data_IF_698673997761
#
_entry.id   IF_698673997761
#
_cell.length_a   1.000
_cell.length_b   1.000
_cell.length_c   1.000
_cell.angle_alpha   90.00
_cell.angle_beta   90.00
_cell.angle_gamma   90.00
#
_symmetry.space_group_name_H-M   'P 1'
#
loop_
_entity.id
_entity.type
_entity.pdbx_description
1 polymer ?
#
# COMPACT_ATOMS: atom_id res chain seq x y z
N UNK A 1 27.12 11.47 -50.07
CA UNK A 1 27.24 10.95 -49.18
C UNK A 1 27.34 11.70 -48.31
N UNK A 2 26.06 11.87 -47.22
CA UNK A 2 25.69 12.57 -46.08
C UNK A 2 26.35 11.90 -44.74
N UNK A 3 26.99 12.05 -44.04
CA UNK A 3 27.75 12.02 -43.19
C UNK A 3 26.40 11.42 -41.61
N UNK A 4 26.62 10.35 -41.45
CA UNK A 4 25.60 9.73 -40.36
C UNK A 4 26.31 10.44 -38.60
N UNK A 5 25.70 11.48 -38.22
CA UNK A 5 26.35 12.32 -37.31
C UNK A 5 26.28 11.01 -35.57
N UNK A 6 27.23 10.24 -35.04
CA UNK A 6 27.17 9.61 -34.09
C UNK A 6 25.77 10.08 -33.26
N UNK A 7 24.91 9.62 -32.18
CA UNK A 7 24.40 9.70 -31.41
C UNK A 7 25.23 9.73 -30.17
N UNK A 8 25.66 11.30 -29.36
CA UNK A 8 25.84 11.16 -27.86
C UNK A 8 25.18 10.44 -27.28
N UNK A 9 25.72 9.52 -26.65
CA UNK A 9 25.15 8.86 -25.16
C UNK A 9 24.84 9.84 -24.42
N UNK A 10 24.09 9.89 -23.61
CA UNK A 10 23.76 11.06 -22.47
C UNK A 10 24.59 10.97 -21.70
N UNK A 11 25.34 12.14 -21.09
CA UNK A 11 26.45 12.24 -19.76
C UNK A 11 26.21 11.79 -18.49
N UNK A 12 24.92 11.70 -18.35
CA UNK A 12 24.55 11.73 -16.81
C UNK A 12 23.48 10.80 -17.37
N UNK A 13 23.37 9.75 -15.62
CA UNK A 13 22.02 8.96 -15.88
C UNK A 13 20.60 9.55 -15.88
N UNK A 14 20.22 8.81 -16.41
CA UNK A 14 18.47 9.71 -16.43
C UNK A 14 17.63 10.24 -15.15
N UNK A 15 17.39 11.19 -15.03
CA UNK A 15 16.72 11.75 -13.89
C UNK A 15 15.45 10.78 -13.41
N UNK A 16 16.33 10.75 -11.54
CA UNK A 16 14.25 10.30 -11.87
C UNK A 16 13.42 10.49 -11.85
N UNK A 17 12.94 11.91 -11.69
CA UNK A 17 12.03 13.13 -11.95
C UNK A 17 11.87 13.75 -13.43
N UNK A 18 11.73 13.65 -14.22
CA UNK A 18 11.18 14.17 -15.42
C UNK A 18 11.64 15.86 -15.35
N UNK A 19 11.18 16.44 -14.49
CA UNK A 19 10.98 18.20 -14.13
C UNK A 19 10.33 18.66 -12.61
N UNK A 20 11.27 19.59 -12.25
CA UNK A 20 11.17 20.05 -10.89
C UNK A 20 10.00 19.76 -10.45
N UNK A 21 8.76 20.33 -11.35
CA UNK A 21 7.23 20.60 -10.74
C UNK A 21 6.65 19.42 -10.15
N UNK A 22 7.51 18.29 -11.55
CA UNK A 22 6.93 16.40 -11.50
C UNK A 22 7.43 15.79 -9.74
N UNK A 23 9.00 16.68 -9.87
CA UNK A 23 9.22 16.21 -7.98
C UNK A 23 8.63 16.81 -7.09
N UNK A 24 8.10 18.11 -6.79
CA UNK A 24 7.48 19.16 -6.26
C UNK A 24 5.89 18.39 -5.92
N UNK A 25 5.35 17.99 -7.05
CA UNK A 25 3.60 17.63 -6.72
C UNK A 25 4.00 16.00 -6.28
N UNK A 26 5.23 15.04 -6.27
CA UNK A 26 5.31 13.93 -5.68
C UNK A 26 5.79 14.22 -3.90
N UNK A 27 6.55 15.08 -3.79
CA UNK A 27 6.96 15.80 -2.68
C UNK A 27 5.91 15.88 -1.68
N UNK A 28 4.80 16.70 -2.52
CA UNK A 28 3.23 17.44 -1.69
C UNK A 28 2.51 16.18 -1.09
N UNK A 29 2.76 15.17 -2.26
CA UNK A 29 1.60 13.60 -1.84
C UNK A 29 2.19 13.01 -1.11
N UNK A 30 3.31 12.83 -1.20
CA UNK A 30 4.54 11.74 0.15
C UNK A 30 3.91 12.44 1.41
N UNK A 31 3.96 13.81 1.38
CA UNK A 31 3.93 14.53 2.82
C UNK A 31 2.53 14.35 3.54
N UNK A 32 1.60 14.97 2.84
CA UNK A 32 0.01 15.22 2.91
C UNK A 32 -0.02 13.20 3.11
N UNK A 33 0.49 12.49 2.80
CA UNK A 33 0.15 11.33 2.82
C UNK A 33 1.04 10.34 3.79
N UNK A 34 1.98 10.58 4.43
CA UNK A 34 2.59 10.32 5.86
C UNK A 34 2.08 10.98 6.66
N UNK A 35 1.40 12.37 6.40
CA UNK A 35 0.92 13.06 7.72
C UNK A 35 -0.64 12.29 8.42
N UNK A 36 -0.91 12.06 7.25
CA UNK A 36 -2.59 11.69 7.19
C UNK A 36 -1.98 10.63 8.02
N UNK A 37 -1.68 8.84 7.48
CA UNK A 37 -1.24 7.75 8.03
C UNK A 37 -0.75 8.02 9.45
N UNK A 38 0.40 9.12 9.65
CA UNK A 38 0.74 8.99 11.25
C UNK A 38 -0.55 9.63 12.30
N UNK A 39 -1.15 10.66 11.91
CA UNK A 39 -2.43 11.15 12.85
C UNK A 39 -3.50 9.81 12.47
N UNK A 40 -3.62 9.50 11.41
CA UNK A 40 -4.77 8.70 11.21
C UNK A 40 -4.48 7.28 12.07
N UNK A 41 -3.68 6.91 12.14
CA UNK A 41 -2.92 5.69 12.67
C UNK A 41 -2.99 6.01 14.11
N UNK A 42 -2.86 7.41 14.78
CA UNK A 42 -3.19 7.57 17.02
C UNK A 42 -4.43 7.64 16.53
N UNK A 43 -4.99 8.10 15.59
CA UNK A 43 -6.98 8.11 15.99
C UNK A 43 -7.31 7.12 16.02
N UNK A 44 -6.86 6.29 15.31
CA UNK A 44 -7.43 4.63 14.75
C UNK A 44 -7.07 4.07 16.57
N UNK A 45 -5.66 3.72 17.44
CA UNK A 45 -5.58 3.54 18.12
C UNK A 45 -5.85 4.05 19.14
N UNK A 46 -5.96 4.98 19.62
CA UNK A 46 -7.28 6.33 20.58
C UNK A 46 -8.43 5.73 20.75
N UNK A 47 -8.80 5.62 19.74
CA UNK A 47 -10.11 4.85 19.62
C UNK A 47 -10.57 3.62 19.89
N UNK A 48 -9.64 2.60 19.54
CA UNK A 48 -9.41 1.66 19.59
C UNK A 48 -9.16 1.03 21.03
N UNK A 49 -8.47 1.80 22.16
CA UNK A 49 -8.10 2.18 23.13
C UNK A 49 -9.02 2.19 24.00
N UNK A 50 -9.83 2.81 23.70
CA UNK A 50 -11.31 3.80 24.21
C UNK A 50 -12.12 2.57 24.21
N UNK A 51 -12.36 1.72 23.23
CA UNK A 51 -13.50 0.97 23.27
C UNK A 51 -13.10 -0.79 24.05
N UNK A 52 -11.79 -0.39 24.56
CA UNK A 52 -11.48 -1.25 25.83
C UNK A 52 -10.79 -2.69 25.46
N UNK A 53 -10.85 -2.87 23.85
CA UNK A 53 -10.23 -4.23 23.23
C UNK A 53 -9.28 -4.11 22.87
N UNK A 54 -8.81 -5.20 23.32
CA UNK A 54 -7.15 -5.45 23.13
C UNK A 54 -7.16 -6.03 21.58
N UNK A 55 -7.92 -6.70 21.25
CA UNK A 55 -7.61 -7.43 19.92
C UNK A 55 -7.86 -6.49 18.82
N UNK A 56 -8.83 -4.93 19.17
CA UNK A 56 -9.14 -4.16 18.18
C UNK A 56 -7.87 -3.83 18.37
N UNK A 57 -7.32 -3.24 19.19
CA UNK A 57 -5.87 -2.23 19.49
C UNK A 57 -4.95 -3.02 18.52
N UNK A 58 -4.57 -4.31 18.73
CA UNK A 58 -3.38 -5.27 17.83
C UNK A 58 -3.96 -4.76 16.53
N UNK A 59 -4.91 -5.39 15.89
CA UNK A 59 -5.11 -5.36 14.82
C UNK A 59 -5.46 -3.95 13.76
N UNK A 60 -5.33 -2.62 14.98
CA UNK A 60 -5.15 -1.84 14.56
C UNK A 60 -3.67 -1.08 14.51
N UNK A 61 -2.77 -1.28 15.43
CA UNK A 61 -1.26 -1.37 15.53
C UNK A 61 -0.56 -1.74 14.34
N UNK A 62 -1.38 -3.05 13.84
CA UNK A 62 -0.68 -3.69 12.65
C UNK A 62 -0.66 -3.26 11.35
N UNK A 63 -2.08 -2.00 11.08
CA UNK A 63 -2.61 -1.89 10.01
C UNK A 63 -1.86 -0.35 9.85
N UNK A 64 -1.75 0.64 11.55
CA UNK A 64 -0.98 1.66 11.50
C UNK A 64 0.28 1.55 10.87
N UNK A 65 1.30 0.45 11.50
CA UNK A 65 2.51 0.64 11.69
C UNK A 65 2.58 0.13 9.81
N UNK A 66 1.74 -1.29 9.40
CA UNK A 66 1.43 -0.95 7.75
C UNK A 66 1.52 -0.17 6.90
N UNK A 67 0.29 1.13 6.94
CA UNK A 67 0.82 2.12 6.51
C UNK A 67 1.93 3.35 6.46
N UNK A 68 2.15 2.95 8.03
CA UNK A 68 3.27 4.31 7.97
C UNK A 68 4.37 3.95 7.36
N UNK A 69 4.61 2.05 7.31
CA UNK A 69 5.76 1.37 6.79
C UNK A 69 6.13 1.90 5.60
N UNK A 70 4.65 1.91 5.02
CA UNK A 70 4.66 1.66 3.34
C UNK A 70 5.03 2.95 2.60
N UNK A 71 4.67 4.45 3.54
CA UNK A 71 4.92 5.37 2.90
C UNK A 71 5.96 6.18 3.53
N UNK A 72 6.41 5.88 4.61
CA UNK A 72 7.93 6.17 4.73
C UNK A 72 8.85 5.62 4.33
N UNK A 73 9.02 4.46 3.89
CA UNK A 73 9.72 3.47 2.63
C UNK A 73 9.66 4.53 0.91
N UNK A 74 8.54 4.36 0.77
CA UNK A 74 8.18 5.17 -0.44
C UNK A 74 8.85 6.39 -0.44
N UNK A 75 8.93 7.51 0.16
CA UNK A 75 9.49 8.19 0.91
C UNK A 75 10.90 8.60 0.77
N UNK A 76 11.02 7.99 1.53
CA UNK A 76 12.43 7.73 1.79
C UNK A 76 13.35 6.87 0.50
N UNK A 77 12.98 5.85 -0.54
CA UNK A 77 13.07 6.10 -1.89
C UNK A 77 13.05 6.75 -2.89
N UNK A 78 12.09 7.61 -2.90
CA UNK A 78 11.85 8.98 -4.27
C UNK A 78 12.40 9.66 -3.65
N UNK A 79 12.92 10.55 -2.53
CA UNK A 79 13.88 11.40 -2.03
C UNK A 79 15.17 11.47 -1.70
N UNK A 80 15.68 10.13 -1.60
CA UNK A 80 17.11 9.52 -1.38
C UNK A 80 18.29 10.27 -2.72
N UNK A 81 18.80 10.21 -2.25
CA UNK A 81 20.50 10.03 -3.07
C UNK A 81 20.75 8.88 -3.76
N UNK A 82 21.02 9.10 -5.15
CA UNK A 82 21.16 7.87 -5.92
C UNK A 82 21.76 6.70 -5.81
N UNK A 83 22.82 6.64 -4.49
CA UNK A 83 23.72 5.37 -3.81
C UNK A 83 22.80 4.62 -3.16
N UNK A 84 21.95 5.54 -2.06
CA UNK A 84 20.57 4.41 -1.54
C UNK A 84 19.63 4.07 -2.06
N UNK A 85 19.14 4.25 -3.43
CA UNK A 85 17.53 4.27 -4.00
C UNK A 85 17.77 2.68 -4.45
N UNK A 86 18.81 2.43 -4.84
CA UNK A 86 18.55 0.31 -4.96
C UNK A 86 18.29 -0.17 -3.74
N UNK A 87 18.61 0.04 -2.79
CA UNK A 87 18.02 -0.58 -1.31
C UNK A 87 16.81 -0.04 -1.27
N UNK A 88 16.46 0.81 -0.82
CA UNK A 88 15.51 1.71 -0.38
C UNK A 88 14.16 1.93 -1.72
N UNK A 89 14.34 1.57 -2.61
CA UNK A 89 13.68 0.73 -3.68
C UNK A 89 12.92 -0.89 -3.03
N UNK A 90 14.26 -1.55 -2.69
CA UNK A 90 13.44 -2.75 -2.45
C UNK A 90 12.43 -2.81 -1.04
N UNK A 91 12.97 -2.07 -0.55
CA UNK A 91 12.55 -1.14 0.72
C UNK A 91 10.94 -0.85 0.50
N UNK A 92 10.92 0.20 -0.26
CA UNK A 92 9.12 0.67 -0.40
C UNK A 92 8.72 -0.31 -1.27
N UNK A 93 8.90 -1.36 -2.05
CA UNK A 93 8.29 -2.67 -3.13
C UNK A 93 7.88 -3.45 -1.71
N UNK A 94 8.77 -3.84 -0.88
CA UNK A 94 8.41 -4.85 0.40
C UNK A 94 7.18 -4.20 1.31
N UNK A 95 7.36 -3.00 1.51
CA UNK A 95 6.49 -2.25 2.46
C UNK A 95 4.87 -2.49 1.76
N UNK A 96 4.79 -2.81 0.61
CA UNK A 96 3.47 -3.17 -0.04
C UNK A 96 2.78 -4.29 -0.05
N UNK A 97 3.85 -5.67 0.32
CA UNK A 97 3.57 -6.67 1.03
C UNK A 97 2.76 -6.30 2.37
N UNK A 98 3.95 -5.84 3.05
CA UNK A 98 3.84 -5.21 4.53
C UNK A 98 2.23 -4.91 4.88
N UNK A 99 2.19 -3.89 3.82
CA UNK A 99 0.73 -3.03 4.35
C UNK A 99 -0.36 -3.81 3.43
N UNK A 100 -0.65 -4.52 2.67
CA UNK A 100 -1.57 -5.48 2.26
C UNK A 100 -1.89 -6.56 3.23
N UNK A 101 -1.00 -6.97 3.68
CA UNK A 101 -1.20 -8.16 5.17
C UNK A 101 -1.46 -7.32 6.51
N UNK A 102 -1.48 -5.87 6.96
CA UNK A 102 -1.58 -5.16 7.69
C UNK A 102 -3.11 -4.56 8.09
N UNK A 103 -3.53 -4.53 6.08
CA UNK A 103 -5.03 -3.94 5.95
C UNK A 103 -6.09 -5.28 5.74
N UNK A 104 -5.41 -6.34 5.91
CA UNK A 104 -6.28 -7.00 6.46
C UNK A 104 -6.40 -7.66 7.42
N UNK A 105 -5.54 -7.71 8.16
CA UNK A 105 -5.43 -8.38 10.06
C UNK A 105 -6.23 -7.63 10.73
N UNK A 106 -6.91 -5.69 10.60
CA UNK A 106 -8.25 -5.99 11.69
C UNK A 106 -9.28 -6.65 11.02
N UNK A 107 -9.62 -6.69 9.54
CA UNK A 107 -10.89 -7.79 9.21
C UNK A 107 -11.17 -8.88 10.03
N UNK A 108 -9.74 -9.51 9.87
CA UNK A 108 -9.76 -11.18 9.78
C UNK A 108 -9.63 -11.33 11.06
N UNK A 109 -9.59 -10.57 11.97
CA UNK A 109 -9.58 -10.49 13.45
C UNK A 109 -10.28 -10.58 14.16
N UNK A 110 -11.11 -9.37 13.19
CA UNK A 110 -12.75 -9.01 14.70
C UNK A 110 -13.52 -9.07 13.49
N UNK A 111 -14.02 -9.71 12.05
CA UNK A 111 -15.02 -9.39 11.65
C UNK A 111 -14.77 -11.23 10.79
N UNK A 112 -14.06 -11.55 10.78
CA UNK A 112 -13.96 -13.06 10.65
C UNK A 112 -13.81 -13.86 12.08
N UNK A 113 -14.67 -15.27 12.12
CA UNK A 113 -14.39 -16.26 12.75
C UNK A 113 -13.87 -17.70 12.18
N UNK A 114 -13.58 -18.40 13.39
CA UNK A 114 -13.29 -19.76 13.35
C UNK A 114 -12.28 -20.33 12.41
N UNK A 115 -12.54 -21.00 11.05
CA UNK A 115 -11.14 -21.36 10.39
C UNK A 115 -11.07 -20.47 9.23
N UNK A 116 -12.08 -19.73 9.48
CA UNK A 116 -12.03 -17.96 8.14
C UNK A 116 -10.81 -17.08 8.83
N UNK A 117 -10.74 -16.80 10.08
CA UNK A 117 -10.03 -15.91 10.85
C UNK A 117 -8.51 -16.55 10.86
N UNK A 118 -8.55 -17.33 10.97
CA UNK A 118 -6.63 -18.30 11.00
C UNK A 118 -6.41 -18.52 10.04
N UNK A 119 -7.15 -18.97 8.66
CA UNK A 119 -6.75 -19.37 7.56
C UNK A 119 -6.65 -18.42 6.39
N UNK A 120 -7.24 -17.05 6.83
CA UNK A 120 -7.39 -16.10 5.69
C UNK A 120 -6.11 -15.65 6.45
N UNK A 121 -6.23 -14.76 7.95
CA UNK A 121 -4.85 -14.55 8.47
C UNK A 121 -3.40 -14.64 7.99
N UNK A 122 -3.31 -16.35 8.21
CA UNK A 122 -2.40 -16.83 7.93
C UNK A 122 -1.50 -17.24 6.21
N UNK A 123 -2.88 -17.25 5.29
CA UNK A 123 -2.62 -17.01 4.25
C UNK A 123 -2.06 -15.56 3.46
N UNK A 124 -2.83 -14.48 3.96
CA UNK A 124 -2.15 -13.40 3.50
C UNK A 124 -1.02 -12.89 4.00
N UNK A 125 -0.76 -13.10 5.76
CA UNK A 125 0.51 -12.57 5.93
C UNK A 125 1.76 -13.95 5.55
N UNK A 126 1.37 -15.11 5.08
CA UNK A 126 2.49 -15.94 4.57
C UNK A 126 2.80 -15.45 2.96
N UNK A 127 1.85 -15.41 2.25
CA UNK A 127 1.95 -14.86 0.89
C UNK A 127 2.75 -13.54 0.81
N UNK A 128 2.29 -12.54 1.62
CA UNK A 128 2.71 -11.11 2.33
C UNK A 128 4.49 -11.40 2.45
N UNK A 129 4.43 -12.20 3.02
CA UNK A 129 6.50 -12.81 4.17
C UNK A 129 6.99 -12.90 2.53
N UNK A 130 6.81 -14.35 1.94
CA UNK A 130 7.13 -14.75 0.75
C UNK A 130 7.56 -13.67 -0.48
N UNK A 131 6.67 -12.65 -0.59
CA UNK A 131 6.37 -11.75 -1.49
C UNK A 131 7.70 -11.07 -1.11
N UNK A 132 7.42 -10.35 0.16
CA UNK A 132 8.59 -9.30 0.83
C UNK A 132 9.91 -9.72 1.02
N UNK A 133 10.34 -10.92 1.47
CA UNK A 133 11.47 -11.50 1.03
C UNK A 133 11.83 -12.19 -0.56
N UNK A 134 10.95 -12.18 -1.14
CA UNK A 134 11.23 -12.27 -2.28
C UNK A 134 11.88 -10.60 -3.31
N UNK A 135 10.79 -9.45 -2.88
CA UNK A 135 11.50 -8.61 -3.01
C UNK A 135 12.81 -7.78 -2.60
N UNK A 136 13.07 -8.47 -1.52
CA UNK A 136 14.57 -7.76 -0.81
C UNK A 136 15.43 -8.73 -1.39
N UNK A 137 15.47 -10.18 -1.84
CA UNK A 137 16.73 -11.14 -2.28
C UNK A 137 16.26 -11.29 -3.71
N UNK A 138 15.27 -10.85 -4.39
CA UNK A 138 15.24 -11.45 -5.62
C UNK A 138 15.27 -10.29 -6.23
N UNK A 139 16.28 -9.13 -6.90
CA UNK A 139 16.06 -7.62 -7.22
C UNK A 139 16.01 -8.18 -8.97
N UNK A 140 16.41 -9.10 -9.45
CA UNK A 140 16.05 -9.58 -10.96
C UNK A 140 15.01 -9.99 -11.74
N UNK A 141 14.05 -9.97 -11.02
CA UNK A 141 12.46 -10.33 -11.15
C UNK A 141 11.63 -8.75 -10.99
N UNK A 142 11.16 -9.53 -12.83
CA UNK A 142 9.78 -8.61 -13.68
C UNK A 142 9.17 -8.37 -12.30
N UNK A 143 9.06 -6.50 -12.87
CA UNK A 143 7.93 -5.40 -12.14
C UNK A 143 6.64 -5.80 -12.19
N UNK A 144 6.61 -6.84 -13.71
CA UNK A 144 4.81 -7.16 -13.98
C UNK A 144 5.11 -8.13 -12.94
N UNK A 145 5.75 -9.37 -12.92
CA UNK A 145 4.96 -10.34 -12.14
C UNK A 145 4.49 -9.78 -10.79
N UNK A 146 5.70 -8.65 -9.91
CA UNK A 146 5.30 -8.34 -8.60
C UNK A 146 3.84 -8.10 -8.82
N UNK A 147 3.56 -6.77 -10.04
CA UNK A 147 2.72 -6.26 -9.93
C UNK A 147 1.22 -7.21 -9.66
N UNK A 148 1.70 -8.20 -10.34
CA UNK A 148 0.32 -9.26 -10.76
C UNK A 148 0.19 -10.25 -9.48
N UNK A 149 1.50 -10.08 -8.71
CA UNK A 149 1.08 -10.57 -7.04
C UNK A 149 0.39 -9.94 -5.97
N UNK A 150 1.16 -8.15 -6.38
CA UNK A 150 0.30 -7.46 -5.42
C UNK A 150 -0.95 -7.61 -5.49
N UNK A 151 -2.11 -7.65 -7.40
CA UNK A 151 -2.91 -7.11 -7.56
C UNK A 151 -3.36 -8.53 -6.60
N UNK A 152 -3.54 -9.72 -7.05
CA UNK A 152 -4.04 -11.01 -6.66
C UNK A 152 -4.16 -11.10 -4.83
N UNK A 153 -2.98 -10.82 -4.75
CA UNK A 153 -2.73 -10.51 -2.63
C UNK A 153 -4.14 -9.49 -2.38
N UNK A 154 -3.85 -8.75 -2.78
CA UNK A 154 -4.68 -7.35 -2.67
C UNK A 154 -6.40 -7.84 -2.58
N UNK A 155 -6.55 -8.64 -3.68
CA UNK A 155 -8.35 -8.97 -3.72
C UNK A 155 -8.44 -10.54 -3.21
N UNK A 156 -7.44 -10.69 -2.75
CA UNK A 156 -7.63 -12.40 -1.76
C UNK A 156 -8.84 -12.44 -0.74
N UNK A 157 -9.60 -10.92 -0.46
CA UNK A 157 -10.44 -11.10 0.73
C UNK A 157 -11.64 -11.53 -0.07
N UNK A 158 -11.81 -11.33 -1.61
CA UNK A 158 -12.71 -12.16 -2.35
C UNK A 158 -13.18 -13.40 -1.89
N UNK A 159 -12.38 -14.07 -1.96
CA UNK A 159 -12.51 -15.72 -1.23
C UNK A 159 -13.31 -15.83 0.07
N UNK A 160 -12.95 -14.71 0.89
CA UNK A 160 -13.84 -14.60 2.01
C UNK A 160 -15.11 -13.66 1.97
N UNK A 161 -15.56 -13.73 0.87
CA UNK A 161 -16.55 -12.72 0.36
C UNK A 161 -18.08 -12.53 1.43
N UNK A 162 -18.66 -13.79 1.56
CA UNK A 162 -19.52 -14.27 1.98
C UNK A 162 -19.32 -13.89 3.67
N UNK A 163 -18.50 -14.73 4.59
CA UNK A 163 -18.33 -14.21 5.97
C UNK A 163 -18.13 -12.85 6.15
N UNK A 164 -17.03 -12.13 5.51
CA UNK A 164 -17.07 -10.46 5.23
C UNK A 164 -18.65 -9.72 5.16
N UNK A 165 -19.49 -10.45 4.47
CA UNK A 165 -20.58 -9.46 4.37
C UNK A 165 -21.87 -10.13 5.54
N UNK A 166 -21.62 -11.24 6.26
CA UNK A 166 -21.95 -11.47 7.84
C UNK A 166 -21.66 -11.23 8.84
N UNK A 167 -19.87 -10.52 8.59
CA UNK A 167 -19.44 -10.13 9.83
C UNK A 167 -18.90 -8.74 9.87
N UNK A 168 -19.42 -7.76 8.90
CA UNK A 168 -19.08 -6.21 8.86
C UNK A 168 -20.41 -5.62 7.85
N UNK A 169 -19.92 -4.13 8.13
CA UNK A 169 -20.99 -3.40 7.36
C UNK A 169 -21.12 -3.32 5.78
N UNK A 170 -21.98 -2.81 5.34
CA UNK A 170 -21.86 -2.69 4.20
C UNK A 170 -21.15 -1.31 3.66
N UNK A 171 -21.06 -0.97 4.58
CA UNK A 171 -20.24 0.89 4.07
C UNK A 171 -19.12 0.58 4.04
N UNK A 172 -18.33 -0.70 5.02
CA UNK A 172 -16.94 -0.81 5.22
C UNK A 172 -17.12 -1.81 4.00
N UNK A 173 -17.62 -2.50 3.36
CA UNK A 173 -17.37 -3.63 2.60
C UNK A 173 -16.86 -2.46 1.11
N UNK A 174 -18.00 -1.40 0.87
CA UNK A 174 -18.04 -0.38 0.14
C UNK A 174 -16.67 0.33 -0.63
N UNK A 175 -15.77 0.97 0.76
CA UNK A 175 -14.83 1.15 1.51
C UNK A 175 -13.86 0.71 0.89
N UNK A 176 -13.30 -1.10 1.35
CA UNK A 176 -12.03 -1.99 0.69
C UNK A 176 -12.35 -2.02 -0.62
N UNK A 177 -13.58 -2.55 -1.25
CA UNK A 177 -13.56 -2.61 -2.12
C UNK A 177 -13.33 -0.96 -3.73
N UNK A 178 -13.79 0.33 -2.60
CA UNK A 178 -13.24 1.06 -3.64
C UNK A 178 -11.63 1.34 -3.11
N UNK A 179 -10.86 1.09 -2.30
CA UNK A 179 -9.77 1.12 -1.85
C UNK A 179 -9.54 0.29 -2.65
N UNK A 180 -9.31 -1.11 -3.17
CA UNK A 180 -8.72 -2.14 -3.85
C UNK A 180 -9.30 -1.52 -5.42
N UNK A 181 -10.20 -1.08 -5.88
CA UNK A 181 -9.97 -0.64 -7.32
C UNK A 181 -9.43 0.61 -7.06
N UNK A 182 -8.95 1.66 -6.13
CA UNK A 182 -8.08 2.90 -6.28
C UNK A 182 -6.41 2.47 -6.74
N UNK A 183 -6.41 1.22 -5.67
CA UNK A 183 -4.93 0.81 -5.99
C UNK A 183 -4.59 0.41 -7.09
N UNK A 184 -5.30 -0.48 -7.87
CA UNK A 184 -5.30 -1.27 -9.21
C UNK A 184 -5.61 -0.66 -10.44
N UNK A 185 -6.23 0.49 -10.28
CA UNK A 185 -6.59 2.14 -11.28
C UNK A 185 -5.25 3.16 -11.13
N UNK A 186 -4.52 3.03 -10.54
CA UNK A 186 -3.40 3.38 -9.92
C UNK A 186 -2.46 3.11 -10.45
N UNK A 187 -1.90 1.94 -11.01
CA UNK A 187 -0.88 0.72 -11.35
C UNK A 187 -0.78 1.21 -13.11
N UNK A 188 -1.94 1.50 -13.48
CA UNK A 188 -1.87 2.11 -14.98
C UNK A 188 -0.86 3.51 -14.94
N UNK A 189 -1.11 4.67 -14.21
CA UNK A 189 -0.32 5.31 -14.13
C UNK A 189 1.53 5.38 -13.41
N UNK A 190 1.44 4.10 -12.35
CA UNK A 190 2.64 3.90 -12.33
C UNK A 190 3.65 3.20 -13.39
N UNK A 191 2.74 2.08 -14.23
CA UNK A 191 3.94 1.40 -15.33
C UNK A 191 3.54 2.95 -16.80
N UNK A 192 3.10 3.97 -17.09
CA UNK A 192 3.25 5.00 -18.16
C UNK A 192 3.75 5.69 -17.64
N UNK A 193 5.24 5.65 -18.34
CA UNK A 193 5.93 6.34 -18.37
C UNK A 193 6.37 8.04 -19.17
N UNK A 194 5.35 8.25 -19.86
CA UNK A 194 4.99 9.09 -20.86
C UNK A 194 4.44 10.33 -20.22
N UNK A 195 3.53 10.05 -19.27
CA UNK A 195 2.80 11.01 -17.96
C UNK A 195 3.73 12.19 -17.54
N UNK A 196 4.35 13.29 -17.90
CA UNK A 196 4.71 13.74 -16.77
C UNK A 196 4.84 14.05 -15.25
N UNK A 197 3.71 14.02 -14.71
CA UNK A 197 3.18 13.81 -13.35
C UNK A 197 2.80 12.10 -12.78
N UNK A 198 3.31 11.28 -13.80
CA UNK A 198 2.46 9.89 -13.55
C UNK A 198 3.24 9.18 -12.38
N UNK A 199 4.13 9.62 -11.47
CA UNK A 199 4.70 9.62 -10.34
C UNK A 199 3.54 10.00 -9.32
N UNK A 200 3.35 11.25 -9.31
CA UNK A 200 2.74 11.94 -8.26
C UNK A 200 1.12 11.53 -8.67
N UNK A 201 0.05 10.61 -9.40
CA UNK A 201 -0.61 10.85 -9.69
C UNK A 201 -0.92 8.94 -9.02
N UNK A 202 0.20 8.63 -9.46
CA UNK A 202 0.57 6.99 -8.85
C UNK A 202 0.06 7.12 -7.38
N UNK A 203 1.37 7.72 -6.45
CA UNK A 203 1.11 7.71 -5.08
C UNK A 203 0.11 8.59 -4.54
N UNK A 204 -0.79 9.38 -5.51
CA UNK A 204 -1.83 9.63 -4.81
C UNK A 204 -3.12 8.59 -4.88
N UNK A 205 -3.25 7.71 -6.07
CA UNK A 205 -4.13 7.03 -5.51
C UNK A 205 -3.83 5.85 -4.44
N UNK A 206 -3.00 5.69 -4.34
CA UNK A 206 -2.31 5.00 -2.63
C UNK A 206 -2.68 5.57 -1.47
N UNK A 207 -2.51 7.11 -1.44
CA UNK A 207 -3.10 8.02 -0.47
C UNK A 207 -4.13 7.57 -0.23
N UNK A 208 -5.16 8.04 -1.59
CA UNK A 208 -6.43 7.94 -1.99
C UNK A 208 -6.92 6.49 -1.33
N UNK A 209 -6.59 5.29 -1.75
CA UNK A 209 -6.70 4.01 -1.28
C UNK A 209 -6.83 3.53 0.19
N UNK A 210 -5.55 4.60 0.89
CA UNK A 210 -5.08 4.00 1.95
C UNK A 210 -6.04 4.69 3.02
N UNK A 211 -6.16 5.90 2.41
CA UNK A 211 -7.46 6.84 3.27
C UNK A 211 -9.20 6.11 3.22
N UNK A 212 -9.61 5.18 2.23
CA UNK A 212 -10.66 4.64 1.94
C UNK A 212 -10.36 3.09 3.24
N UNK A 213 -9.44 2.83 2.44
CA UNK A 213 -8.98 1.92 3.72
C UNK A 213 -8.95 2.36 5.49
N UNK A 214 -8.26 3.10 5.55
CA UNK A 214 -8.67 3.54 7.09
C UNK A 214 -10.01 4.23 7.67
N UNK A 215 -10.95 4.13 6.54
CA UNK A 215 -12.23 4.91 7.07
C UNK A 215 -12.72 3.25 7.23
N UNK A 216 -12.73 2.56 6.10
CA UNK A 216 -13.07 0.92 6.37
C UNK A 216 -12.96 0.38 7.98
N UNK A 217 -11.41 0.27 8.27
CA UNK A 217 -11.46 -0.04 9.66
C UNK A 217 -11.92 1.27 10.93
N UNK A 218 -11.74 2.47 10.27
CA UNK A 218 -12.66 3.19 11.28
C UNK A 218 -14.29 2.41 11.63
N UNK A 219 -14.99 2.88 10.53
CA UNK A 219 -16.41 1.68 10.72
C UNK A 219 -16.94 0.59 10.79
N UNK A 220 -15.80 -0.32 10.04
CA UNK A 220 -15.74 -1.76 10.36
C UNK A 220 -15.19 -2.61 11.34
N UNK A 221 -14.72 -1.85 12.09
CA UNK A 221 -13.60 -2.57 13.07
C UNK A 221 -13.57 -1.75 14.75
N UNK A 222 -13.42 -0.26 14.53
CA UNK A 222 -13.29 0.18 15.78
C UNK A 222 -14.57 0.75 16.25
N UNK A 223 -15.31 1.47 15.39
CA UNK A 223 -16.68 2.00 15.71
C UNK A 223 -17.66 0.81 15.67
N UNK A 224 -17.51 -0.46 14.81
CA UNK A 224 -19.03 -1.11 15.17
C UNK A 224 -19.11 -2.18 16.41
N UNK A 225 -19.84 -1.43 16.56
CA UNK A 225 -21.06 -1.97 18.20
C UNK A 225 -20.95 -3.40 17.54
N UNK A 226 -20.27 -4.49 17.96
CA UNK A 226 -21.04 -5.92 17.97
C UNK A 226 -22.33 -5.70 18.98
N UNK A 227 -23.64 -6.06 18.43
CA UNK A 227 -24.93 -6.70 19.38
C UNK A 227 -24.48 -7.96 19.87
#
# INVERSE_FOLDING_TARGET
>A
MAMISPAQSPTHPPRHYPTPAAKCADLVVHVVGLTLALVGGIVLLALAVQAQSITKVVGVAIYAAGVVAMLAFSTAYNFAKPRFRPLLRRLDHAGIFLMIAGSYTPFTTQNLTGAWAWGMTAAVWSIAALGALGKLFLPRVDRRFWVGVYLVLGWLVVVALKPMIDGTTWVALLLLALGGVLYSTGVIFYVNKRLKFARAIWHGHVVAAAGAHWAAVLLGVVLATRG
#
